data_IF_128854398332
#
_entry.id   IF_128854398332
#
_cell.length_a   1.000
_cell.length_b   1.000
_cell.length_c   1.000
_cell.angle_alpha   90.00
_cell.angle_beta   90.00
_cell.angle_gamma   90.00
#
_symmetry.space_group_name_H-M   'P 1'
#
loop_
_entity.id
_entity.type
_entity.pdbx_description
1 polymer ?
#
# COMPACT_ATOMS: atom_id res chain seq x y z
N UNK A 1 -16.61 -6.43 9.40
CA UNK A 1 -17.27 -5.53 10.62
C UNK A 1 -16.21 -5.38 11.91
N UNK A 2 -15.86 -6.76 12.46
CA UNK A 2 -15.10 -6.77 13.55
C UNK A 2 -13.69 -5.76 13.72
N UNK A 3 -13.06 -5.70 12.61
CA UNK A 3 -11.95 -4.79 12.15
C UNK A 3 -12.40 -3.50 12.44
N UNK A 4 -13.37 -3.07 11.87
CA UNK A 4 -13.81 -1.62 11.96
C UNK A 4 -14.56 -0.74 13.20
N UNK A 5 -14.85 -2.00 14.00
CA UNK A 5 -15.30 -1.93 15.08
C UNK A 5 -13.77 -1.23 16.17
N UNK A 6 -13.32 -2.71 16.43
CA UNK A 6 -11.86 -2.41 17.00
C UNK A 6 -11.04 -1.19 16.74
N UNK A 7 -11.22 -0.38 15.80
CA UNK A 7 -10.50 0.94 15.47
C UNK A 7 -10.97 1.39 16.38
N UNK A 8 -12.46 1.67 17.04
CA UNK A 8 -12.52 2.86 18.31
C UNK A 8 -12.73 1.90 19.14
N UNK A 9 -13.42 0.59 19.58
CA UNK A 9 -13.60 -0.05 20.71
C UNK A 9 -12.71 -0.84 20.97
N UNK A 10 -12.33 -1.40 22.37
CA UNK A 10 -11.44 -2.00 22.78
C UNK A 10 -11.82 -3.79 22.63
N UNK A 11 -13.58 -3.72 22.45
CA UNK A 11 -14.21 -5.59 22.18
C UNK A 11 -15.23 -5.52 21.12
N UNK A 12 -15.58 -6.31 20.64
CA UNK A 12 -16.75 -6.42 19.98
C UNK A 12 -17.25 -7.58 19.89
N UNK A 13 -18.34 -7.96 19.60
CA UNK A 13 -18.99 -9.24 19.54
C UNK A 13 -18.84 -9.73 17.68
N UNK A 14 -18.52 -11.10 17.61
CA UNK A 14 -18.66 -11.74 16.38
C UNK A 14 -19.79 -12.61 16.31
N UNK A 15 -20.76 -12.52 15.80
CA UNK A 15 -22.05 -13.02 15.77
C UNK A 15 -22.47 -13.37 14.39
N UNK A 16 -22.78 -14.88 14.11
CA UNK A 16 -23.10 -15.65 12.93
C UNK A 16 -24.17 -16.52 13.07
N UNK A 17 -25.28 -15.71 13.15
CA UNK A 17 -26.43 -16.47 13.29
C UNK A 17 -26.53 -17.91 12.27
N UNK A 18 -27.26 -19.07 12.68
CA UNK A 18 -27.71 -20.17 11.73
C UNK A 18 -26.54 -20.51 11.10
N UNK A 19 -25.10 -21.14 11.84
CA UNK A 19 -24.32 -21.74 10.83
C UNK A 19 -24.68 -23.16 10.10
N UNK A 20 -25.27 -23.72 11.40
CA UNK A 20 -25.77 -25.01 11.15
C UNK A 20 -27.12 -25.66 11.65
N UNK A 21 -27.55 -26.33 11.23
CA UNK A 21 -28.32 -27.10 11.87
C UNK A 21 -28.16 -28.90 12.20
N UNK A 22 -28.30 -28.75 13.56
CA UNK A 22 -28.01 -30.32 14.39
C UNK A 22 -29.53 -30.92 14.54
N UNK A 23 -29.38 -31.94 15.39
CA UNK A 23 -30.80 -32.41 15.75
C UNK A 23 -31.08 -31.97 17.32
N UNK A 24 -30.42 -31.22 17.92
CA UNK A 24 -30.46 -30.54 19.11
C UNK A 24 -30.90 -29.05 18.22
N UNK A 25 -31.18 -28.56 17.02
CA UNK A 25 -31.84 -27.01 16.80
C UNK A 25 -30.37 -26.32 16.36
N UNK A 26 -30.70 -25.37 15.69
CA UNK A 26 -29.63 -24.07 15.52
C UNK A 26 -28.59 -23.68 16.34
N UNK A 27 -27.60 -23.84 15.19
CA UNK A 27 -26.37 -23.59 15.89
C UNK A 27 -25.94 -22.19 15.71
N UNK A 28 -25.16 -20.93 16.72
CA UNK A 28 -24.86 -19.96 15.53
C UNK A 28 -22.82 -19.77 16.41
N UNK A 29 -22.68 -19.10 15.51
CA UNK A 29 -21.12 -18.46 16.56
C UNK A 29 -21.32 -17.52 16.75
N UNK A 30 -20.91 -17.67 18.17
CA UNK A 30 -20.50 -16.16 18.68
C UNK A 30 -19.51 -15.99 19.63
N UNK A 31 -18.49 -14.58 19.24
CA UNK A 31 -17.57 -14.88 19.91
C UNK A 31 -17.08 -13.43 20.54
N UNK A 32 -16.53 -13.32 20.91
CA UNK A 32 -15.76 -11.99 21.59
C UNK A 32 -14.85 -12.12 20.98
N UNK A 33 -14.22 -10.69 20.56
CA UNK A 33 -12.87 -10.32 20.12
C UNK A 33 -12.46 -9.47 20.52
N UNK A 34 -11.39 -8.93 21.04
CA UNK A 34 -10.80 -7.78 21.81
C UNK A 34 -9.41 -6.98 20.49
N UNK A 35 -10.03 -5.99 20.87
CA UNK A 35 -8.40 -5.17 20.13
C UNK A 35 -7.32 -5.58 20.36
N UNK A 36 -6.74 -6.28 21.81
CA UNK A 36 -5.04 -6.84 21.82
C UNK A 36 -5.25 -8.43 21.28
N UNK A 37 -6.41 -8.81 21.03
CA UNK A 37 -6.38 -10.23 20.09
C UNK A 37 -6.08 -10.01 19.03
N UNK A 38 -7.05 -9.22 18.00
CA UNK A 38 -7.27 -8.96 16.86
C UNK A 38 -5.41 -8.50 16.56
N UNK A 39 -4.97 -7.43 16.85
CA UNK A 39 -3.35 -6.69 16.74
C UNK A 39 -2.78 -8.13 17.13
N UNK A 40 -2.26 -8.73 17.95
CA UNK A 40 -1.70 -10.05 18.04
C UNK A 40 -1.73 -11.11 17.11
N UNK A 41 -2.93 -11.38 16.56
CA UNK A 41 -3.11 -12.22 14.90
C UNK A 41 -2.78 -11.19 13.77
N UNK A 42 -2.75 -10.27 13.88
CA UNK A 42 -2.52 -9.28 12.79
C UNK A 42 -0.76 -8.70 12.48
N UNK A 43 0.06 -9.44 14.09
CA UNK A 43 1.32 -8.61 14.34
C UNK A 43 2.10 -8.63 13.40
N UNK A 44 2.27 -9.64 12.67
CA UNK A 44 3.03 -10.07 11.39
C UNK A 44 2.65 -9.03 9.95
N UNK A 45 1.50 -8.76 9.78
CA UNK A 45 1.14 -8.03 8.86
C UNK A 45 1.14 -6.57 8.98
N UNK A 46 1.16 -6.04 10.31
CA UNK A 46 1.52 -4.89 10.92
C UNK A 46 3.13 -4.74 10.54
N UNK A 47 3.73 -5.63 10.94
CA UNK A 47 5.24 -5.51 10.77
C UNK A 47 5.58 -4.96 9.48
N UNK A 48 5.17 -6.46 8.63
CA UNK A 48 5.45 -6.57 6.92
C UNK A 48 5.24 -4.87 6.61
N UNK A 49 3.94 -4.26 6.99
CA UNK A 49 4.31 -2.68 6.56
C UNK A 49 5.21 -1.90 6.53
N UNK A 50 6.20 -1.99 7.35
CA UNK A 50 7.46 -0.63 7.83
C UNK A 50 8.47 -1.34 6.72
N UNK A 51 8.63 -2.39 5.89
CA UNK A 51 9.61 -2.90 5.04
C UNK A 51 9.70 -1.62 3.90
N UNK A 52 8.50 -1.91 3.10
CA UNK A 52 8.40 -0.90 2.27
C UNK A 52 8.58 0.54 2.53
N UNK A 53 8.24 1.04 3.50
CA UNK A 53 8.30 2.66 3.82
C UNK A 53 10.13 2.61 3.89
N UNK A 54 11.16 1.79 5.14
CA UNK A 54 12.22 1.47 4.86
C UNK A 54 12.89 1.54 3.68
N UNK A 55 12.46 0.73 2.50
CA UNK A 55 12.82 1.04 1.22
C UNK A 55 12.83 2.43 0.59
N UNK A 56 11.55 2.44 0.55
CA UNK A 56 11.34 3.48 -0.05
C UNK A 56 12.43 5.41 0.66
N UNK A 57 12.71 5.16 1.94
CA UNK A 57 13.62 6.31 2.00
C UNK A 57 15.34 5.82 1.92
N UNK A 58 15.38 4.84 1.76
CA UNK A 58 16.64 4.74 1.12
C UNK A 58 17.18 4.85 -0.30
N UNK A 59 16.09 4.55 -1.08
CA UNK A 59 15.68 4.85 -2.60
C UNK A 59 16.16 6.46 -2.66
N UNK A 60 15.12 6.84 -1.75
CA UNK A 60 15.53 8.30 -1.77
C UNK A 60 16.67 9.20 -0.79
N UNK A 61 17.51 8.04 -0.63
CA UNK A 61 18.64 8.78 0.43
C UNK A 61 18.26 9.49 1.60
N UNK A 62 17.31 9.11 2.21
CA UNK A 62 16.47 10.28 3.19
C UNK A 62 16.47 9.56 4.26
N UNK A 63 17.20 10.06 5.91
CA UNK A 63 16.45 9.41 6.92
C UNK A 63 14.88 9.88 7.16
N UNK A 64 14.56 9.16 8.51
CA UNK A 64 13.50 9.37 8.91
C UNK A 64 12.98 10.51 9.87
N UNK A 65 14.14 11.43 9.99
CA UNK A 65 14.75 12.83 10.53
C UNK A 65 14.24 13.67 9.76
N UNK A 66 14.84 13.42 8.33
CA UNK A 66 14.33 14.41 7.59
C UNK A 66 13.10 14.82 6.41
N UNK A 67 12.35 13.13 7.27
CA UNK A 67 10.72 13.53 6.68
C UNK A 67 9.82 14.48 7.18
N UNK A 68 9.46 15.72 6.94
CA UNK A 68 8.53 17.05 7.55
C UNK A 68 7.45 16.07 7.84
N UNK A 69 6.53 15.63 7.52
CA UNK A 69 4.84 15.35 7.93
C UNK A 69 4.89 13.52 7.04
N UNK A 70 4.44 12.60 7.54
CA UNK A 70 3.70 11.51 7.81
C UNK A 70 2.05 11.25 7.55
N UNK A 71 1.94 11.25 6.36
CA UNK A 71 0.16 10.72 5.90
C UNK A 71 -0.25 9.64 6.03
N UNK A 72 -1.48 9.30 6.63
CA UNK A 72 -1.85 7.90 6.60
C UNK A 72 -3.08 7.98 5.60
N UNK A 73 -3.06 6.88 4.73
CA UNK A 73 -4.15 6.63 3.90
C UNK A 73 -4.65 5.17 4.06
N UNK A 74 -5.81 5.36 3.37
CA UNK A 74 -7.11 4.07 3.52
C UNK A 74 -7.43 3.52 5.10
N UNK A 75 -7.98 2.95 4.75
CA UNK A 75 -8.47 2.71 5.92
C UNK A 75 -8.35 1.85 6.84
N UNK A 76 -7.35 0.86 6.86
CA UNK A 76 -6.40 -0.12 7.43
C UNK A 76 -5.23 1.11 8.42
N UNK A 77 -5.04 1.83 8.15
CA UNK A 77 -4.57 3.17 8.87
C UNK A 77 -5.21 3.66 10.02
N UNK A 78 -6.32 3.32 10.02
CA UNK A 78 -7.23 3.98 10.94
C UNK A 78 -7.19 2.56 12.20
N UNK A 79 -6.37 1.37 12.17
CA UNK A 79 -5.88 0.35 13.21
C UNK A 79 -4.89 1.23 14.13
N UNK A 80 -5.13 1.16 15.47
CA UNK A 80 -4.32 2.26 16.36
C UNK A 80 -3.01 1.41 16.51
N UNK A 81 -2.69 -0.32 15.90
CA UNK A 81 -1.31 -0.84 16.11
C UNK A 81 -0.73 -0.20 14.86
N UNK A 82 -1.56 0.21 13.71
CA UNK A 82 -0.52 0.93 12.52
C UNK A 82 0.12 2.06 12.63
N UNK A 83 -0.97 2.89 13.76
CA UNK A 83 -0.75 3.92 13.80
C UNK A 83 0.85 4.62 14.67
N UNK A 84 0.66 3.45 15.90
CA UNK A 84 1.69 3.08 16.26
C UNK A 84 3.21 3.04 16.27
N UNK A 85 2.56 1.75 15.13
CA UNK A 85 4.32 0.94 14.50
C UNK A 85 4.58 2.43 13.46
N UNK A 86 3.73 2.91 12.75
CA UNK A 86 3.99 3.91 11.98
C UNK A 86 4.74 5.26 12.52
N UNK A 87 4.17 5.86 13.84
CA UNK A 87 4.94 6.99 14.77
C UNK A 87 6.23 6.61 15.45
N UNK A 88 6.58 5.04 15.86
CA UNK A 88 7.56 4.40 16.41
C UNK A 88 8.53 4.55 15.41
N UNK A 89 8.51 3.91 13.73
CA UNK A 89 9.27 3.83 12.77
C UNK A 89 9.76 5.34 12.49
N UNK A 90 8.88 6.43 12.33
CA UNK A 90 9.28 7.82 11.99
C UNK A 90 9.87 8.42 13.31
N UNK A 91 9.72 8.45 14.47
CA UNK A 91 9.72 8.92 15.67
C UNK A 91 8.82 10.27 15.65
N UNK A 92 7.70 9.96 15.03
CA UNK A 92 6.36 11.44 15.19
C UNK A 92 5.52 11.13 14.89
N UNK A 93 4.26 11.77 15.12
CA UNK A 93 2.91 11.47 14.82
C UNK A 93 2.46 11.67 13.76
N UNK A 94 1.85 10.93 12.84
CA UNK A 94 1.01 10.50 11.80
C UNK A 94 0.27 12.03 11.83
N UNK A 95 0.30 12.98 10.79
CA UNK A 95 -0.38 13.89 10.49
C UNK A 95 -2.48 13.69 10.46
N UNK A 96 -3.18 14.32 10.77
CA UNK A 96 -4.21 13.90 11.73
C UNK A 96 -5.25 14.77 10.27
N UNK A 97 -4.93 15.61 9.36
CA UNK A 97 -5.26 16.87 8.83
C UNK A 97 -6.02 16.60 7.26
N UNK A 98 -5.74 14.88 7.37
CA UNK A 98 -6.48 14.31 5.97
C UNK A 98 -7.44 13.36 6.46
N UNK A 99 -8.33 13.24 5.75
CA UNK A 99 -9.40 11.55 6.13
C UNK A 99 -8.82 10.92 5.50
N UNK A 100 -8.34 9.83 5.85
CA UNK A 100 -7.72 8.75 5.12
C UNK A 100 -8.75 7.67 3.71
N UNK A 101 -9.89 7.28 4.18
CA UNK A 101 -10.52 7.84 3.62
C UNK A 101 -10.94 8.03 2.00
N UNK A 102 -10.66 9.58 2.55
CA UNK A 102 -11.00 10.98 0.82
C UNK A 102 -10.03 11.14 0.21
N UNK A 103 -8.42 11.29 0.51
CA UNK A 103 -7.82 11.85 0.74
C UNK A 103 -7.12 11.53 -1.26
N UNK A 104 -7.12 10.15 -1.56
CA UNK A 104 -6.72 9.75 -2.69
C UNK A 104 -7.73 10.23 -3.54
N UNK A 105 -9.34 10.28 -2.98
CA UNK A 105 -10.51 10.53 -4.25
C UNK A 105 -10.11 12.55 -4.54
N UNK A 106 -9.75 12.78 -3.51
CA UNK A 106 -8.91 14.84 -3.93
C UNK A 106 -7.85 14.64 -4.37
N UNK A 107 -6.64 13.97 -4.55
CA UNK A 107 -5.51 13.45 -4.93
C UNK A 107 -6.11 13.41 -6.76
N UNK A 108 -6.40 12.32 -6.56
CA UNK A 108 -7.39 12.19 -7.77
C UNK A 108 -7.76 13.38 -8.71
N UNK A 109 -8.76 14.10 -8.11
CA UNK A 109 -9.44 15.30 -8.68
C UNK A 109 -8.41 16.36 -8.84
N UNK A 110 -7.62 16.43 -8.05
CA UNK A 110 -6.36 18.22 -7.92
C UNK A 110 -5.82 17.43 -9.33
N UNK A 111 -5.03 16.51 -9.74
CA UNK A 111 -4.41 15.77 -10.61
C UNK A 111 -5.16 16.08 -12.25
N UNK A 112 -6.39 15.66 -11.94
CA UNK A 112 -7.83 16.10 -12.94
C UNK A 112 -7.53 17.36 -13.56
N UNK A 113 -7.63 18.25 -12.41
CA UNK A 113 -7.07 20.14 -12.55
C UNK A 113 -6.16 20.07 -13.29
N UNK A 114 -4.82 19.47 -12.97
CA UNK A 114 -3.56 19.72 -13.37
C UNK A 114 -3.17 19.69 -14.94
N UNK A 115 -4.14 18.03 -14.97
CA UNK A 115 -3.92 17.50 -16.85
C UNK A 115 -4.90 18.52 -17.58
N UNK A 116 -5.64 19.02 -16.76
CA UNK A 116 -7.31 20.11 -17.49
C UNK A 116 -6.69 21.02 -17.69
N UNK A 117 -4.91 22.11 -17.03
CA UNK A 117 -4.65 23.34 -17.27
C UNK A 117 -5.34 24.39 -16.04
N UNK A 118 -6.41 23.96 -15.05
CA UNK A 118 -7.17 24.13 -14.46
C UNK A 118 -5.90 24.68 -13.09
N UNK A 119 -6.07 23.71 -12.45
CA UNK A 119 -4.62 23.80 -11.54
C UNK A 119 -3.06 23.86 -12.09
N UNK A 120 -2.59 25.24 -12.22
CA UNK A 120 -1.16 25.26 -12.31
C UNK A 120 0.20 25.49 -11.19
N UNK A 121 -0.40 25.79 -10.03
CA UNK A 121 0.75 25.45 -8.90
C UNK A 121 0.81 24.54 -8.12
N UNK A 122 0.40 23.20 -8.70
CA UNK A 122 0.87 21.83 -7.94
C UNK A 122 1.66 21.66 -9.68
N UNK A 123 2.76 20.65 -9.14
CA UNK A 123 3.73 19.72 -10.06
C UNK A 123 3.64 18.43 -9.39
N UNK A 124 3.19 17.01 -9.38
CA UNK A 124 3.64 15.79 -9.16
C UNK A 124 4.62 15.10 -10.46
N UNK A 125 5.25 14.70 -9.88
CA UNK A 125 6.65 13.79 -11.21
C UNK A 125 6.75 12.60 -10.42
N UNK A 126 6.38 11.76 -10.64
CA UNK A 126 6.01 9.98 -10.21
C UNK A 126 7.47 9.36 -10.86
N UNK A 127 7.89 8.09 -10.77
CA UNK A 127 9.03 7.28 -11.26
C UNK A 127 8.43 5.89 -11.42
N UNK A 128 9.14 5.25 -12.36
CA UNK A 128 8.68 3.77 -12.56
C UNK A 128 9.42 2.98 -11.28
N UNK A 129 8.21 1.94 -10.62
CA UNK A 129 8.63 1.20 -9.02
C UNK A 129 9.81 0.29 -9.38
N UNK A 130 10.14 -0.27 -10.35
CA UNK A 130 10.70 -1.42 -11.23
C UNK A 130 11.20 -1.13 -12.46
N UNK A 131 12.43 -1.39 -12.93
CA UNK A 131 13.26 -1.68 -13.94
C UNK A 131 12.28 -2.24 -15.44
N UNK A 132 12.06 -1.80 -15.92
CA UNK A 132 11.26 -2.15 -17.29
C UNK A 132 12.33 -2.90 -18.37
N UNK A 133 11.95 -3.77 -18.84
CA UNK A 133 13.38 -4.19 -20.22
C UNK A 133 12.64 -5.71 -20.31
N UNK A 134 13.30 -6.17 -21.37
CA UNK A 134 12.95 -7.70 -21.98
C UNK A 134 13.91 -8.83 -21.45
N UNK A 135 13.43 -10.49 -21.51
CA UNK A 135 14.25 -11.38 -21.13
C UNK A 135 15.06 -12.05 -22.22
N UNK A 136 16.32 -11.65 -22.59
CA UNK A 136 17.37 -12.13 -23.69
C UNK A 136 17.83 -13.57 -23.53
N UNK A 137 18.54 -13.91 -24.56
CA UNK A 137 19.34 -15.72 -24.61
C UNK A 137 19.89 -15.52 -23.23
N UNK A 138 19.51 -16.59 -22.39
CA UNK A 138 20.01 -17.12 -21.40
C UNK A 138 19.78 -16.65 -19.84
N UNK A 139 17.98 -15.90 -20.29
CA UNK A 139 16.89 -15.75 -19.08
C UNK A 139 17.52 -14.28 -18.47
N UNK A 140 19.12 -13.72 -19.26
CA UNK A 140 19.15 -12.28 -18.65
C UNK A 140 18.35 -11.40 -19.35
N UNK A 141 17.58 -10.66 -17.86
CA UNK A 141 17.07 -8.86 -17.84
C UNK A 141 17.93 -8.07 -18.51
N UNK A 142 17.50 -7.52 -19.89
CA UNK A 142 18.08 -6.38 -20.63
C UNK A 142 17.35 -5.71 -20.27
N UNK A 143 17.52 -4.58 -19.06
CA UNK A 143 16.80 -2.96 -19.09
C UNK A 143 16.57 -2.04 -19.88
N UNK A 144 15.40 -1.58 -20.13
CA UNK A 144 15.90 -0.53 -21.16
C UNK A 144 15.14 0.94 -20.41
N UNK A 145 14.28 0.78 -19.20
CA UNK A 145 14.32 1.54 -18.33
C UNK A 145 14.66 1.23 -16.88
N UNK A 146 15.56 2.39 -16.33
CA UNK A 146 15.47 1.70 -14.69
C UNK A 146 14.34 2.29 -14.06
N UNK A 147 14.83 1.35 -12.59
CA UNK A 147 13.69 1.81 -11.73
C UNK A 147 14.12 3.18 -11.28
N UNK A 148 13.72 3.92 -10.58
CA UNK A 148 13.31 5.04 -10.47
C UNK A 148 13.31 6.64 -11.65
N UNK A 149 13.19 6.17 -12.59
CA UNK A 149 13.11 6.90 -13.58
C UNK A 149 11.86 7.83 -13.29
N UNK A 150 11.88 8.96 -14.08
CA UNK A 150 10.65 9.85 -14.14
C UNK A 150 10.02 9.66 -14.57
N UNK A 151 8.63 9.56 -14.93
CA UNK A 151 7.57 9.60 -15.59
C UNK A 151 6.64 11.22 -15.89
N UNK A 152 6.52 11.26 -17.25
CA UNK A 152 6.59 10.37 -18.73
C UNK A 152 7.76 9.87 -19.20
N UNK A 153 8.14 8.74 -19.82
CA UNK A 153 9.43 8.42 -20.67
C UNK A 153 8.82 7.69 -21.83
N UNK A 154 10.09 6.83 -22.40
CA UNK A 154 9.88 6.49 -23.70
C UNK A 154 11.53 6.04 -23.62
N UNK A 155 11.36 4.45 -24.35
CA UNK A 155 12.86 3.93 -24.84
C UNK A 155 12.43 2.70 -25.53
N UNK A 156 13.29 2.59 -26.67
CA UNK A 156 13.41 2.17 -27.82
C UNK A 156 14.72 1.43 -27.89
N UNK A 157 14.44 0.06 -28.43
CA UNK A 157 15.60 -0.18 -28.91
C UNK A 157 15.39 -1.67 -30.00
N UNK A 158 16.58 -1.95 -30.51
CA UNK A 158 16.28 -2.94 -31.53
C UNK A 158 16.82 -3.99 -31.11
N UNK A 159 15.92 -5.43 -30.97
CA UNK A 159 16.80 -6.67 -30.66
C UNK A 159 16.23 -7.41 -31.74
N UNK A 160 16.96 -8.44 -32.34
CA UNK A 160 16.92 -9.69 -32.94
C UNK A 160 16.95 -10.90 -32.27
N UNK A 161 15.79 -11.76 -33.11
CA UNK A 161 15.64 -13.54 -32.62
C UNK A 161 16.97 -14.01 -32.32
N UNK A 162 16.64 -14.94 -31.10
CA UNK A 162 17.75 -15.50 -30.84
C UNK A 162 18.00 -16.78 -31.63
N UNK A 163 16.61 -16.91 -32.50
CA UNK A 163 16.92 -18.12 -33.52
C UNK A 163 15.83 -17.77 -34.89
N UNK A 164 16.46 -18.62 -35.59
CA UNK A 164 15.26 -18.64 -37.04
C UNK A 164 13.66 -19.36 -36.75
N UNK A 165 12.49 -18.60 -36.82
CA UNK A 165 11.24 -18.84 -36.92
C UNK A 165 10.78 -18.80 -35.16
N UNK A 166 11.78 -18.22 -34.47
CA UNK A 166 11.39 -17.74 -32.88
C UNK A 166 10.05 -17.26 -32.45
N UNK A 167 8.96 -18.22 -31.82
CA UNK A 167 7.38 -17.69 -32.32
C UNK A 167 7.05 -17.08 -31.20
N UNK A 168 7.82 -16.54 -30.10
CA UNK A 168 7.54 -15.49 -29.01
C UNK A 168 8.94 -14.57 -28.45
N UNK A 169 8.61 -13.17 -27.56
CA UNK A 169 9.69 -12.45 -27.46
C UNK A 169 9.22 -12.12 -26.20
#
# INVERSE_FOLDING_TARGET
KAKIELSSTTSTEINLPYITATSSGPKHLVRQLTRAKFEQLASDLIERTIAPARSALENAGMSTSEIDEVILVGGTTRIPAIQEAVKKFFGKEPSKGVNPDEVVAIGASIQGGVLSGDVKDVLLLDVTPLSLGIETMGGVMTKLIEKNTTIPTKKSEVFSTAADNQPSV
#
